data_IF_973130678244
#
_entry.id   IF_973130678244
#
_cell.length_a   1.000
_cell.length_b   1.000
_cell.length_c   1.000
_cell.angle_alpha   90.00
_cell.angle_beta   90.00
_cell.angle_gamma   90.00
#
_symmetry.space_group_name_H-M   'P 1'
#
loop_
_entity.id
_entity.type
_entity.pdbx_description
1 polymer ?
#
# COMPACT_ATOMS: atom_id res chain seq x y z
N UNK A 1 -2.67 -17.00 0.58
CA UNK A 1 -2.63 -16.44 -0.45
C UNK A 1 -1.85 -15.31 -0.38
N UNK A 2 -0.12 -15.61 -0.28
CA UNK A 2 0.33 -14.13 -0.13
C UNK A 2 1.33 -14.22 -1.42
N UNK A 3 1.29 -13.34 -1.77
CA UNK A 3 2.64 -12.55 -2.61
C UNK A 3 2.85 -12.96 -4.10
N UNK A 4 2.97 -14.19 -4.02
CA UNK A 4 3.31 -14.90 -5.13
C UNK A 4 3.42 -13.75 -6.72
N UNK A 5 2.39 -13.53 -6.96
CA UNK A 5 2.12 -12.27 -7.89
C UNK A 5 2.85 -10.90 -8.26
N UNK A 6 2.31 -10.52 -6.71
CA UNK A 6 3.73 -8.93 -6.96
C UNK A 6 5.08 -9.86 -7.35
N UNK A 7 5.71 -10.76 -7.17
CA UNK A 7 7.11 -11.31 -6.82
C UNK A 7 7.05 -11.83 -8.53
N UNK A 8 6.47 -12.05 -8.80
CA UNK A 8 6.67 -12.29 -10.57
C UNK A 8 6.48 -11.33 -11.36
N UNK A 9 6.10 -10.03 -11.00
CA UNK A 9 5.68 -9.14 -11.31
C UNK A 9 7.39 -8.39 -11.01
N UNK A 10 8.20 -8.40 -10.10
CA UNK A 10 8.91 -8.04 -9.69
C UNK A 10 10.30 -8.74 -11.06
N UNK A 11 10.12 -10.02 -10.71
CA UNK A 11 10.96 -10.62 -11.80
C UNK A 11 10.82 -10.11 -13.26
N UNK A 12 9.71 -9.68 -13.81
CA UNK A 12 9.71 -9.19 -15.10
C UNK A 12 10.61 -7.72 -14.74
N UNK A 13 10.09 -6.92 -13.78
CA UNK A 13 10.41 -5.67 -14.04
C UNK A 13 11.78 -5.51 -13.60
N UNK A 14 12.92 -6.39 -13.27
CA UNK A 14 14.12 -7.26 -12.96
C UNK A 14 14.86 -7.50 -14.42
N UNK A 15 13.78 -8.60 -15.54
CA UNK A 15 14.87 -8.49 -16.33
C UNK A 15 14.49 -7.26 -17.23
N UNK A 16 13.35 -6.40 -17.24
CA UNK A 16 12.78 -5.21 -17.97
C UNK A 16 14.27 -4.41 -17.85
N UNK A 17 14.87 -4.25 -16.70
CA UNK A 17 16.14 -3.44 -16.62
C UNK A 17 17.57 -3.84 -16.75
N UNK A 18 17.88 -5.20 -16.96
CA UNK A 18 18.82 -5.87 -17.43
C UNK A 18 19.65 -6.60 -16.06
N UNK A 19 18.88 -6.88 -15.12
CA UNK A 19 19.10 -7.74 -13.88
C UNK A 19 18.75 -6.44 -12.58
N UNK A 20 19.31 -7.31 -11.24
CA UNK A 20 18.84 -6.44 -9.76
C UNK A 20 19.99 -5.45 -10.01
N UNK A 21 21.36 -5.81 -9.77
CA UNK A 21 21.72 -4.71 -10.16
C UNK A 21 21.77 -3.15 -10.56
N UNK A 22 21.09 -3.38 -12.03
CA UNK A 22 21.05 -2.03 -13.09
C UNK A 22 19.30 -1.53 -12.57
N UNK A 23 18.47 -2.51 -11.76
CA UNK A 23 17.39 -2.05 -11.29
C UNK A 23 17.43 -1.48 -9.75
N UNK A 24 18.14 -1.79 -9.15
CA UNK A 24 19.21 -1.26 -7.92
C UNK A 24 19.47 0.25 -8.44
N UNK A 25 20.20 0.35 -8.99
CA UNK A 25 21.05 1.89 -9.22
C UNK A 25 20.25 2.88 -9.85
N UNK A 26 19.06 1.94 -11.05
CA UNK A 26 18.07 3.11 -11.39
C UNK A 26 16.87 3.62 -10.33
N UNK A 27 16.86 2.76 -9.11
CA UNK A 27 16.17 3.04 -7.94
C UNK A 27 16.80 3.75 -6.42
N UNK A 28 17.69 3.90 -6.85
CA UNK A 28 18.66 4.14 -5.73
C UNK A 28 18.14 3.55 -4.18
N UNK A 29 18.57 2.16 -4.73
CA UNK A 29 18.98 0.89 -3.19
C UNK A 29 19.64 -0.51 -3.31
N UNK A 30 19.76 -0.98 -2.61
CA UNK A 30 20.99 -2.38 -2.60
C UNK A 30 20.76 -3.22 -3.47
N UNK A 31 21.44 -3.92 -4.21
CA UNK A 31 20.53 -4.64 -4.79
C UNK A 31 20.65 -6.25 -4.27
N UNK A 32 20.88 -6.55 -2.92
CA UNK A 32 20.95 -7.32 -1.72
C UNK A 32 19.55 -7.02 -1.33
N UNK A 33 18.99 -5.70 -0.91
CA UNK A 33 17.39 -5.58 -0.81
C UNK A 33 16.18 -6.07 -2.10
N UNK A 34 16.86 -6.08 -3.15
CA UNK A 34 15.83 -6.36 -4.68
C UNK A 34 16.00 -8.01 -4.37
N UNK A 35 17.40 -8.65 -3.96
CA UNK A 35 17.63 -10.03 -3.80
C UNK A 35 16.76 -10.86 -2.90
N UNK A 36 16.51 -10.17 -2.12
CA UNK A 36 15.69 -11.34 -0.99
C UNK A 36 14.12 -10.79 -1.13
N UNK A 37 13.65 -9.85 -1.98
CA UNK A 37 12.18 -9.70 -2.35
C UNK A 37 12.38 -10.89 -3.01
N UNK A 38 12.90 -11.18 -4.35
CA UNK A 38 12.72 -12.00 -5.73
C UNK A 38 12.85 -12.98 -5.08
N UNK A 39 13.65 -13.98 -4.02
CA UNK A 39 13.91 -14.90 -3.41
C UNK A 39 12.76 -15.07 -2.13
N UNK A 40 12.20 -14.20 -2.31
CA UNK A 40 10.99 -14.00 -0.70
C UNK A 40 11.31 -14.46 0.42
N UNK A 41 12.56 -13.45 0.46
CA UNK A 41 13.16 -13.86 1.89
C UNK A 41 12.75 -12.47 2.73
N UNK A 42 12.04 -11.74 2.03
CA UNK A 42 11.53 -9.96 2.26
C UNK A 42 10.40 -9.89 1.41
N UNK A 43 9.14 -9.51 2.35
CA UNK A 43 8.01 -9.44 1.46
C UNK A 43 8.47 -7.89 0.80
N UNK A 44 7.37 -7.34 -0.50
CA UNK A 44 7.29 -5.91 -1.20
C UNK A 44 7.26 -4.70 -0.10
N UNK A 45 8.14 -4.27 0.63
CA UNK A 45 7.71 -2.49 1.00
C UNK A 45 7.07 -1.85 0.12
N UNK A 46 6.06 -0.97 0.89
CA UNK A 46 5.76 0.21 0.40
C UNK A 46 6.50 1.06 -0.57
N UNK A 47 7.38 1.54 0.41
CA UNK A 47 8.52 2.23 -0.28
C UNK A 47 9.04 1.85 -1.59
N UNK A 48 9.23 0.27 -1.67
CA UNK A 48 9.39 0.03 -2.79
C UNK A 48 8.16 0.09 -4.11
N UNK A 49 7.63 -0.21 -3.78
CA UNK A 49 5.82 -0.20 -4.57
C UNK A 49 6.01 1.39 -5.21
N UNK A 50 6.65 2.67 -4.37
CA UNK A 50 6.43 3.62 -4.74
C UNK A 50 7.17 4.68 -5.71
N UNK A 51 8.73 3.52 -5.27
CA UNK A 51 9.64 3.70 -5.96
C UNK A 51 9.12 3.36 -8.00
N UNK A 52 9.26 2.09 -7.67
CA UNK A 52 8.63 1.48 -8.76
C UNK A 52 7.77 1.99 -9.51
N UNK A 53 6.48 2.62 -9.08
CA UNK A 53 5.45 3.70 -9.85
C UNK A 53 5.96 4.77 -9.84
N UNK A 54 6.64 5.82 -9.23
CA UNK A 54 7.03 6.60 -9.21
C UNK A 54 8.23 7.43 -10.12
N UNK A 55 9.19 6.42 -10.28
CA UNK A 55 10.43 6.64 -10.81
C UNK A 55 10.29 5.72 -12.35
N UNK A 56 9.82 4.24 -12.31
CA UNK A 56 9.94 3.72 -13.57
C UNK A 56 8.40 3.81 -14.28
N UNK A 57 7.72 4.76 -13.41
CA UNK A 57 6.21 4.68 -14.38
C UNK A 57 5.36 3.16 -14.40
N UNK A 58 5.66 2.55 -13.71
CA UNK A 58 4.72 1.11 -13.28
C UNK A 58 3.65 1.40 -13.01
N UNK A 59 2.52 0.57 -13.39
CA UNK A 59 1.02 1.24 -13.04
C UNK A 59 0.60 0.47 -11.51
N UNK A 60 0.50 1.26 -10.32
CA UNK A 60 0.16 0.01 -9.10
C UNK A 60 -0.82 -0.71 -9.55
N UNK A 61 -1.72 -0.62 -10.04
CA UNK A 61 -2.65 -2.16 -10.77
C UNK A 61 -2.35 -2.32 -10.93
N UNK A 62 -1.61 -3.03 -11.56
CA UNK A 62 -0.37 -4.20 -12.99
C UNK A 62 0.52 -4.61 -11.45
N UNK A 63 1.08 -3.85 -10.92
CA UNK A 63 2.02 -4.41 -9.86
C UNK A 63 1.53 -5.13 -8.55
N UNK A 64 0.19 -4.55 -8.28
CA UNK A 64 -0.33 -5.00 -7.13
C UNK A 64 -1.34 -6.37 -7.42
N UNK A 65 -2.32 -6.06 -8.55
CA UNK A 65 -3.38 -6.74 -8.63
C UNK A 65 -3.18 -7.26 -9.82
N UNK A 66 -2.22 -7.45 -10.85
CA UNK A 66 -2.21 -7.88 -12.01
C UNK A 66 -2.75 -7.58 -13.33
N UNK A 67 -3.70 -6.77 -12.80
CA UNK A 67 -4.43 -6.04 -14.05
C UNK A 67 -4.20 -4.75 -14.55
N UNK A 68 -5.03 -4.48 -15.90
CA UNK A 68 -4.86 -3.60 -16.41
C UNK A 68 -3.46 -3.19 -16.57
N UNK A 69 -3.03 -1.64 -17.51
CA UNK A 69 -1.29 -1.94 -18.26
C UNK A 69 -0.15 -1.84 -17.24
N UNK A 70 0.91 -2.68 -17.80
CA UNK A 70 2.31 -2.74 -16.59
C UNK A 70 2.78 -1.50 -17.08
N UNK A 71 3.01 -0.48 -17.42
CA UNK A 71 3.35 0.76 -17.88
C UNK A 71 2.26 2.35 -17.71
N UNK A 72 2.57 3.09 -16.99
CA UNK A 72 1.28 4.59 -16.81
C UNK A 72 2.44 5.47 -18.38
N UNK A 73 1.30 5.37 -19.06
CA UNK A 73 2.13 6.36 -20.22
C UNK A 73 1.93 7.32 -20.13
N UNK A 74 0.85 8.14 -19.17
CA UNK A 74 0.42 9.12 -19.69
C UNK A 74 0.60 10.17 -18.06
N UNK A 75 1.57 11.18 -18.29
CA UNK A 75 2.00 12.11 -17.11
C UNK A 75 1.08 12.34 -16.00
N UNK A 76 -0.82 11.98 -15.73
CA UNK A 76 -1.41 12.85 -15.35
C UNK A 76 -1.27 11.88 -13.57
N UNK A 77 -0.26 10.75 -13.36
CA UNK A 77 -0.41 9.94 -12.29
C UNK A 77 0.38 10.67 -10.96
N UNK A 78 0.66 11.34 -11.24
CA UNK A 78 1.90 12.35 -9.91
C UNK A 78 0.35 12.82 -8.63
N UNK A 79 -0.59 13.73 -9.34
CA UNK A 79 -1.05 14.42 -9.02
C UNK A 79 -2.33 13.30 -8.44
N UNK A 80 -3.01 12.49 -9.16
CA UNK A 80 -3.98 11.42 -8.60
C UNK A 80 -3.65 10.45 -7.36
N UNK A 81 -2.25 9.91 -7.21
CA UNK A 81 -1.44 9.58 -6.00
C UNK A 81 -1.31 9.97 -4.99
N UNK A 82 -1.19 11.15 -5.27
CA UNK A 82 -1.28 12.09 -3.91
C UNK A 82 -2.39 12.36 -3.47
N UNK A 83 -3.49 12.66 -4.23
CA UNK A 83 -5.20 12.97 -4.13
C UNK A 83 -5.58 11.48 -3.53
N UNK A 84 -5.02 10.50 -3.80
CA UNK A 84 -5.65 9.36 -3.36
C UNK A 84 -4.84 8.92 -1.77
N UNK A 85 -3.73 9.66 -1.74
CA UNK A 85 -3.20 9.43 -0.25
C UNK A 85 -4.13 10.08 0.73
N UNK A 86 -3.97 11.76 -0.24
CA UNK A 86 -4.47 12.68 0.97
C UNK A 86 -6.12 11.93 1.56
N UNK A 87 -6.93 11.43 0.30
CA UNK A 87 -8.13 10.63 0.43
C UNK A 87 -8.51 9.39 2.05
N UNK A 88 -7.54 8.70 1.28
CA UNK A 88 -6.85 7.51 2.43
C UNK A 88 -6.54 7.84 3.94
N UNK A 89 -6.01 8.98 3.93
CA UNK A 89 -5.30 9.54 5.40
C UNK A 89 -6.89 10.14 6.37
N UNK A 90 -7.64 11.20 5.12
CA UNK A 90 -8.69 11.76 5.49
C UNK A 90 -9.85 10.79 6.07
N UNK A 91 -9.94 9.41 5.34
CA UNK A 91 -11.24 8.03 6.04
C UNK A 91 -10.36 7.80 7.24
N UNK A 92 -8.87 7.43 7.35
CA UNK A 92 -8.31 6.54 8.53
C UNK A 92 -8.85 7.73 9.95
N UNK A 93 -8.86 9.02 9.73
CA UNK A 93 -8.34 10.16 10.66
C UNK A 93 -10.33 10.14 11.07
N UNK A 94 -11.13 10.48 9.98
CA UNK A 94 -12.23 10.01 10.24
C UNK A 94 -13.19 8.73 10.96
N UNK A 95 -12.41 7.60 10.67
CA UNK A 95 -12.96 6.29 11.50
C UNK A 95 -12.23 6.27 12.61
N UNK A 96 -11.23 6.85 13.15
CA UNK A 96 -10.82 7.06 14.27
C UNK A 96 -11.78 7.61 15.55
N UNK A 97 -12.16 8.64 14.69
CA UNK A 97 -13.17 9.94 15.40
C UNK A 97 -14.21 9.52 15.63
N UNK A 98 -14.71 8.16 14.78
CA UNK A 98 -16.15 7.67 14.89
C UNK A 98 -16.33 6.50 15.89
N UNK A 99 -15.11 5.78 15.78
CA UNK A 99 -14.80 4.80 17.26
C UNK A 99 -14.68 5.46 17.82
N UNK A 100 -14.08 6.67 18.44
CA UNK A 100 -14.20 7.27 19.79
C UNK A 100 -15.56 8.35 20.53
N UNK A 101 -16.07 8.68 19.39
CA UNK A 101 -17.70 9.03 19.69
C UNK A 101 -18.67 7.85 19.72
N UNK A 102 -17.98 6.97 19.45
CA UNK A 102 -19.73 5.13 19.34
C UNK A 102 -19.25 4.95 21.21
N UNK A 103 -17.51 5.00 21.45
CA UNK A 103 -17.15 4.63 22.66
C UNK A 103 -17.74 5.60 24.11
N UNK A 104 -17.71 6.51 23.28
CA UNK A 104 -18.14 8.09 24.47
C UNK A 104 -19.84 7.82 24.54
N UNK A 105 -20.74 7.40 23.26
CA UNK A 105 -21.95 7.40 23.29
C UNK A 105 -22.56 6.21 24.52
N UNK A 106 -21.64 5.23 24.17
CA UNK A 106 -22.22 3.36 24.61
C UNK A 106 -22.06 4.18 26.18
N UNK A 107 -20.69 4.54 26.69
CA UNK A 107 -20.79 4.95 28.19
C UNK A 107 -21.82 5.96 28.62
N UNK A 108 -21.62 7.01 27.94
CA UNK A 108 -23.13 7.38 28.15
C UNK A 108 -24.07 6.66 28.54
N UNK A 109 -24.73 5.70 27.28
CA UNK A 109 -25.86 5.26 27.50
C UNK A 109 -25.93 4.05 28.31
N UNK A 110 -25.01 3.14 28.83
CA UNK A 110 -24.81 2.11 29.94
C UNK A 110 -24.86 3.35 31.52
N UNK A 111 -24.50 4.81 31.62
CA UNK A 111 -24.45 4.98 32.81
C UNK A 111 -26.15 6.22 32.90
N UNK A 112 -27.01 5.94 31.51
CA UNK A 112 -28.50 6.12 31.67
C UNK A 112 -28.87 4.64 32.16
N UNK A 113 -28.83 3.61 32.04
CA UNK A 113 -29.76 2.50 32.16
C UNK A 113 -30.24 2.90 33.64
N UNK A 114 -31.41 2.88 34.12
CA UNK A 114 -31.39 2.86 35.92
C UNK A 114 -31.75 1.57 35.82
N UNK A 115 -31.44 1.06 36.94
CA UNK A 115 -31.30 0.03 37.74
C UNK A 115 -32.77 -0.37 38.21
N UNK A 116 -33.01 -1.50 37.07
CA UNK A 116 -35.02 -1.67 36.90
C UNK A 116 -34.55 -3.11 37.52
N UNK A 117 -34.11 -3.43 38.84
CA UNK A 117 -34.28 -4.78 39.73
C UNK A 117 -34.69 -4.06 41.20
N UNK A 118 -35.75 -3.83 41.53
CA UNK A 118 -36.88 -4.64 41.88
C UNK A 118 -36.75 -6.16 42.33
N UNK A 119 -36.66 -6.12 43.65
CA UNK A 119 -36.21 -7.34 44.62
C UNK A 119 -35.82 -6.91 45.76
#
# INVERSE_FOLDING_TARGET
MTDDGIVKRMKVIVKDHGGQLALANAIGVDQGFISKIVNQKQEMSYYLIRKLCFQLKYSPEWLILGTGDKKISKPESAKLITEIQMLRTEVDILHARMRAYELELKEVREGFEPNQKVG
#
